data_IF_089234725497
#
_entry.id   IF_089234725497
#
_cell.length_a   1.000
_cell.length_b   1.000
_cell.length_c   1.000
_cell.angle_alpha   90.00
_cell.angle_beta   90.00
_cell.angle_gamma   90.00
#
_symmetry.space_group_name_H-M   'P 1'
#
loop_
_entity.id
_entity.type
_entity.pdbx_description
1 polymer ?
#
# COMPACT_ATOMS: atom_id res chain seq x y z
N UNK A 1 -0.80 2.11 -25.94
CA UNK A 1 -2.29 1.63 -25.84
C UNK A 1 -1.61 1.22 -24.24
N UNK A 2 -0.62 0.38 -24.16
CA UNK A 2 0.22 -0.51 -22.65
C UNK A 2 0.73 0.49 -21.71
N UNK A 3 1.37 2.21 -22.09
CA UNK A 3 1.80 3.13 -21.13
C UNK A 3 0.22 3.21 -20.77
N UNK A 4 -0.60 3.60 -20.94
CA UNK A 4 -1.67 4.60 -20.77
C UNK A 4 -2.85 3.54 -19.30
N UNK A 5 -2.58 2.10 -20.23
CA UNK A 5 -3.19 1.39 -19.42
C UNK A 5 -2.59 1.04 -18.02
N UNK A 6 -1.17 1.20 -18.08
CA UNK A 6 -0.52 1.14 -16.98
C UNK A 6 -0.27 2.16 -15.94
N UNK A 7 -0.26 3.14 -16.43
CA UNK A 7 -0.94 4.64 -15.96
C UNK A 7 -2.29 5.14 -15.42
N UNK A 8 -3.03 4.32 -15.82
CA UNK A 8 -4.43 4.12 -15.43
C UNK A 8 -4.43 3.36 -14.04
N UNK A 9 -3.99 1.82 -14.35
CA UNK A 9 -3.97 0.76 -13.03
C UNK A 9 -3.36 1.71 -11.78
N UNK A 10 -2.28 2.63 -12.28
CA UNK A 10 -0.85 3.02 -11.12
C UNK A 10 -1.43 3.82 -10.46
N UNK A 11 -2.27 5.03 -11.21
CA UNK A 11 -2.73 6.05 -10.67
C UNK A 11 -4.31 5.12 -9.43
N UNK A 12 -5.03 4.46 -10.42
CA UNK A 12 -5.94 4.18 -9.66
C UNK A 12 -5.68 3.28 -7.92
N UNK A 13 -4.75 2.30 -8.07
CA UNK A 13 -4.13 2.09 -7.22
C UNK A 13 -3.49 3.04 -6.47
N UNK A 14 -3.28 3.81 -6.56
CA UNK A 14 -2.46 5.39 -5.83
C UNK A 14 -3.46 5.87 -5.05
N UNK A 15 -4.45 6.20 -5.75
CA UNK A 15 -5.75 7.19 -5.37
C UNK A 15 -6.30 5.79 -4.35
N UNK A 16 -6.55 4.86 -4.45
CA UNK A 16 -7.32 4.00 -3.34
C UNK A 16 -5.95 4.20 -2.18
N UNK A 17 -4.74 3.84 -2.13
CA UNK A 17 -4.44 3.73 -1.46
C UNK A 17 -3.92 5.58 -0.31
N UNK A 18 -3.89 6.34 -1.43
CA UNK A 18 -3.92 7.95 -0.61
C UNK A 18 -5.08 7.85 0.04
N UNK A 19 -6.45 7.68 -0.36
CA UNK A 19 -7.77 8.25 0.37
C UNK A 19 -7.79 7.39 1.64
N UNK A 20 -7.12 6.00 1.46
CA UNK A 20 -7.43 5.09 2.50
C UNK A 20 -6.46 5.39 3.63
N UNK A 21 -5.18 5.51 3.20
CA UNK A 21 -4.60 6.32 4.40
C UNK A 21 -4.59 7.64 4.86
N UNK A 22 -4.81 8.90 4.00
CA UNK A 22 -5.98 9.97 4.45
C UNK A 22 -6.88 10.00 5.50
N UNK A 23 -7.56 8.84 5.16
CA UNK A 23 -8.67 9.03 5.95
C UNK A 23 -8.51 8.53 7.16
N UNK A 24 -7.02 7.26 7.85
CA UNK A 24 -6.71 6.62 8.98
C UNK A 24 -6.12 7.77 9.28
N UNK A 25 -5.52 8.70 8.83
CA UNK A 25 -4.06 9.71 9.33
C UNK A 25 -5.52 11.10 9.85
N UNK A 26 -5.90 11.36 8.82
CA UNK A 26 -6.24 12.98 9.02
C UNK A 26 -8.02 12.52 9.67
N UNK A 27 -9.03 11.62 9.38
CA UNK A 27 -10.26 11.86 9.85
C UNK A 27 -10.57 10.49 10.89
N UNK A 28 -9.98 9.77 10.97
CA UNK A 28 -10.48 8.41 12.26
C UNK A 28 -9.44 8.71 13.14
N UNK A 29 -8.02 9.33 13.29
CA UNK A 29 -6.93 9.98 13.92
C UNK A 29 -6.68 8.26 14.24
N UNK A 30 -4.89 7.99 14.43
CA UNK A 30 -4.55 6.79 14.47
C UNK A 30 -4.87 5.94 15.46
N UNK A 31 -4.91 6.49 17.19
CA UNK A 31 -5.80 6.06 17.98
C UNK A 31 -6.57 5.29 17.96
N UNK A 32 -7.79 5.74 16.80
CA UNK A 32 -9.02 4.87 16.65
C UNK A 32 -8.87 3.78 15.68
N UNK A 33 -7.75 4.09 14.62
CA UNK A 33 -7.23 2.75 13.78
C UNK A 33 -6.55 1.70 14.84
N UNK A 34 -5.77 2.14 16.18
CA UNK A 34 -5.23 1.35 17.02
C UNK A 34 -6.49 0.48 17.66
N UNK A 35 -7.64 1.49 18.26
CA UNK A 35 -8.47 0.58 18.90
C UNK A 35 -9.50 0.19 18.41
N UNK A 36 -9.85 0.22 17.45
CA UNK A 36 -10.91 -0.58 16.06
C UNK A 36 -10.01 -1.86 15.33
N UNK A 37 -8.95 -1.47 15.11
CA UNK A 37 -8.24 -2.75 14.18
C UNK A 37 -7.33 -3.70 14.88
N UNK A 38 -6.89 -2.90 16.28
CA UNK A 38 -5.63 -3.86 16.53
C UNK A 38 -5.21 -4.13 18.18
N UNK A 39 -6.20 -3.01 18.62
CA UNK A 39 -6.60 -3.89 20.29
C UNK A 39 -6.88 -5.38 20.60
N UNK A 40 -7.55 -5.82 20.10
CA UNK A 40 -7.98 -7.38 19.67
C UNK A 40 -6.54 -8.46 19.94
N UNK A 41 -5.87 -7.28 19.60
CA UNK A 41 -3.93 -8.40 19.09
C UNK A 41 -3.52 -8.12 20.56
N UNK A 42 -4.04 -7.02 21.36
CA UNK A 42 -2.98 -7.13 22.55
C UNK A 42 -2.64 -8.52 23.32
N UNK A 43 -3.74 -9.23 24.04
CA UNK A 43 -3.74 -10.56 23.85
C UNK A 43 -3.17 -11.62 23.17
N UNK A 44 -2.67 -11.66 22.06
CA UNK A 44 -1.63 -12.37 21.12
C UNK A 44 -0.30 -12.68 21.56
N UNK A 45 0.05 -13.29 20.67
CA UNK A 45 1.52 -13.83 20.70
C UNK A 45 2.44 -12.37 20.27
N UNK A 46 2.07 -11.26 19.94
CA UNK A 46 2.38 -10.08 19.30
C UNK A 46 2.57 -8.85 20.21
N UNK A 47 3.82 -8.12 20.09
CA UNK A 47 3.95 -7.41 21.19
C UNK A 47 3.52 -6.23 20.88
N UNK A 48 3.17 -5.29 22.26
CA UNK A 48 2.35 -4.01 21.89
C UNK A 48 2.99 -3.12 20.82
N UNK A 49 4.70 -3.03 20.99
CA UNK A 49 4.89 -2.07 20.03
C UNK A 49 5.10 -2.42 18.57
N UNK A 50 4.60 -3.70 18.37
CA UNK A 50 4.55 -4.40 16.87
C UNK A 50 3.31 -3.71 16.08
N UNK A 51 2.00 -3.83 16.93
CA UNK A 51 0.83 -3.45 17.04
C UNK A 51 1.33 -2.01 16.41
N UNK A 52 1.80 -1.00 17.56
CA UNK A 52 1.60 0.16 17.47
C UNK A 52 2.65 -0.04 15.93
N UNK A 53 3.43 0.21 15.80
CA UNK A 53 4.65 -0.08 14.72
C UNK A 53 3.59 -0.35 13.54
N UNK A 54 3.06 -1.72 13.21
CA UNK A 54 2.03 -1.81 12.34
C UNK A 54 0.97 -0.58 11.96
N UNK A 55 0.05 -0.23 12.87
CA UNK A 55 -0.89 0.81 12.71
C UNK A 55 0.11 2.10 12.10
N UNK A 56 1.08 2.52 12.21
CA UNK A 56 1.79 3.63 12.01
C UNK A 56 2.22 3.26 10.36
N UNK A 57 2.86 2.24 10.57
CA UNK A 57 3.76 1.58 9.05
C UNK A 57 2.41 1.53 7.88
N UNK A 58 1.23 0.99 8.20
CA UNK A 58 -0.07 0.83 6.78
C UNK A 58 -0.64 2.11 7.33
N UNK A 59 -0.94 2.94 8.25
CA UNK A 59 -1.50 4.28 7.90
C UNK A 59 -0.51 5.59 6.95
N UNK A 60 0.64 5.46 7.59
CA UNK A 60 1.44 6.35 6.87
C UNK A 60 1.84 5.95 5.70
N UNK A 61 1.99 4.56 5.28
CA UNK A 61 2.93 3.95 4.21
C UNK A 61 1.66 3.84 3.20
N UNK A 62 0.05 3.32 3.33
CA UNK A 62 -0.95 3.43 2.19
C UNK A 62 -0.84 5.27 1.74
N UNK A 63 -0.36 6.04 2.65
CA UNK A 63 -0.82 7.53 2.55
C UNK A 63 0.52 7.80 1.22
N UNK A 64 1.57 7.58 1.93
CA UNK A 64 2.75 8.18 1.27
C UNK A 64 3.07 7.42 0.29
N UNK A 65 2.74 6.05 -0.17
CA UNK A 65 3.06 5.06 -1.27
C UNK A 65 1.39 5.61 -2.17
N UNK A 66 0.57 6.19 -1.69
CA UNK A 66 -0.45 6.37 -2.53
C UNK A 66 -0.24 7.76 -3.57
N UNK A 67 0.80 8.54 -2.83
CA UNK A 67 1.10 9.79 -3.47
C UNK A 67 2.23 9.37 -4.64
N UNK A 68 3.06 8.46 -3.93
CA UNK A 68 3.96 8.16 -4.70
C UNK A 68 3.59 7.53 -5.69
N UNK A 69 2.54 6.37 -6.01
CA UNK A 69 1.90 5.74 -6.97
C UNK A 69 1.51 6.87 -8.07
N UNK A 70 0.71 7.70 -7.42
CA UNK A 70 -0.05 8.85 -8.55
C UNK A 70 0.76 9.42 -9.11
N UNK A 71 2.37 10.07 -8.60
CA UNK A 71 3.43 10.43 -9.48
C UNK A 71 3.89 9.69 -10.34
N UNK A 72 4.80 8.22 -9.96
CA UNK A 72 5.29 7.28 -10.42
C UNK A 72 6.25 7.35 -9.92
N UNK A 73 6.89 7.91 -8.85
CA UNK A 73 8.11 8.09 -8.29
C UNK A 73 8.54 6.90 -7.44
N UNK A 74 10.16 6.52 -8.00
CA UNK A 74 10.08 5.26 -6.90
C UNK A 74 9.52 4.08 -6.74
N UNK A 75 9.31 3.40 -7.97
CA UNK A 75 7.85 2.60 -8.27
C UNK A 75 8.36 1.18 -8.08
N UNK A 76 9.58 0.78 -7.86
CA UNK A 76 10.44 -0.23 -7.41
C UNK A 76 10.00 -0.77 -5.73
N UNK A 77 10.96 0.40 -4.89
CA UNK A 77 10.47 1.12 -3.74
C UNK A 77 8.69 0.63 -3.26
N UNK A 78 7.80 1.65 -4.14
CA UNK A 78 6.55 1.67 -3.83
C UNK A 78 5.92 0.73 -3.61
N UNK A 79 5.88 -0.17 -4.67
CA UNK A 79 5.63 -1.55 -5.02
C UNK A 79 5.78 -2.72 -3.78
N UNK A 80 7.00 -2.72 -3.44
CA UNK A 80 7.51 -3.22 -2.21
C UNK A 80 6.76 -2.75 -1.00
N UNK A 81 6.62 -1.55 -0.58
CA UNK A 81 5.66 -0.79 0.39
C UNK A 81 4.20 -1.21 0.29
N UNK A 82 3.73 -1.26 -1.00
CA UNK A 82 2.68 -2.03 -1.10
C UNK A 82 2.15 -3.47 -1.09
N UNK A 83 3.27 -3.98 -1.37
CA UNK A 83 3.17 -5.60 -1.00
C UNK A 83 3.14 -5.64 0.20
N UNK A 84 4.30 -5.14 1.21
CA UNK A 84 3.97 -5.38 2.75
C UNK A 84 2.86 -4.96 3.37
N UNK A 85 2.57 -3.50 2.96
CA UNK A 85 1.10 -3.49 3.83
C UNK A 85 0.37 -4.78 3.62
N UNK A 86 -0.04 -4.84 2.07
CA UNK A 86 -1.21 -6.06 2.15
C UNK A 86 -0.87 -7.47 2.62
N UNK A 87 0.60 -7.94 2.54
CA UNK A 87 0.49 -8.97 3.20
C UNK A 87 -0.03 -8.90 4.87
N UNK A 88 0.36 -7.16 5.74
CA UNK A 88 0.21 -7.37 6.69
C UNK A 88 -1.02 -7.18 6.99
N UNK A 89 -2.22 -6.59 6.10
CA UNK A 89 -3.38 -6.21 6.36
C UNK A 89 -3.92 -7.77 6.22
N UNK A 90 -3.59 -9.02 5.67
CA UNK A 90 -3.97 -10.05 5.44
C UNK A 90 -3.53 -10.99 6.70
N UNK A 91 -2.68 -10.81 6.85
CA UNK A 91 -2.39 -11.25 8.01
C UNK A 91 -2.96 -10.98 9.28
N UNK A 92 -3.42 -9.49 9.79
CA UNK A 92 -4.04 -9.22 11.01
C UNK A 92 -5.75 -9.72 10.38
N UNK A 93 -6.02 -9.92 9.12
CA UNK A 93 -7.52 -10.18 9.06
C UNK A 93 -7.57 -11.75 9.44
N UNK A 94 -6.37 -12.51 8.60
CA UNK A 94 -6.35 -13.63 9.27
C UNK A 94 -6.56 -14.26 10.76
N UNK A 95 -5.41 -13.27 11.62
CA UNK A 95 -5.47 -13.64 12.82
C UNK A 95 -6.87 -13.33 13.42
N UNK A 96 -7.82 -12.50 13.17
CA UNK A 96 -9.21 -12.33 13.39
C UNK A 96 -9.62 -13.41 13.29
N UNK A 97 -9.69 -13.81 11.78
CA UNK A 97 -11.04 -15.17 11.55
C UNK A 97 -10.29 -15.54 10.32
N UNK A 98 -10.24 -17.11 9.98
CA UNK A 98 -9.31 -17.65 9.06
C UNK A 98 -10.70 -17.58 8.18
N UNK A 99 -11.68 -17.25 7.48
CA UNK A 99 -11.92 -16.73 6.83
C UNK A 99 -12.71 -15.38 6.84
N UNK A 100 -12.29 -14.44 6.29
CA UNK A 100 -12.14 -12.82 5.97
C UNK A 100 -12.45 -12.19 5.08
N UNK A 101 -13.27 -10.99 5.17
CA UNK A 101 -13.67 -10.29 3.81
C UNK A 101 -12.73 -9.81 2.71
N UNK A 102 -12.10 -10.82 1.71
CA UNK A 102 -10.93 -10.69 1.14
C UNK A 102 -11.01 -9.14 0.13
N UNK A 103 -12.24 -8.17 -0.18
CA UNK A 103 -12.37 -7.17 -0.69
C UNK A 103 -11.51 -6.02 0.17
N UNK A 104 -10.89 -6.13 1.07
CA UNK A 104 -9.86 -5.27 1.94
C UNK A 104 -8.47 -5.45 1.28
N UNK A 105 -8.40 -6.84 0.03
CA UNK A 105 -6.62 -6.95 -0.20
C UNK A 105 -7.20 -7.12 -1.57
N UNK A 106 -8.00 -8.12 -2.20
CA UNK A 106 -8.20 -8.64 -3.46
C UNK A 106 -7.59 -7.42 -4.29
N UNK A 107 -8.44 -6.49 -4.47
CA UNK A 107 -8.37 -5.72 -5.64
C UNK A 107 -7.29 -4.93 -5.50
N UNK A 108 -6.74 -4.75 -4.30
CA UNK A 108 -5.34 -3.90 -4.55
C UNK A 108 -4.15 -4.74 -4.67
N UNK A 109 -4.30 -6.03 -4.35
CA UNK A 109 -3.27 -7.14 -4.55
C UNK A 109 -3.28 -7.54 -6.67
N UNK A 110 -4.11 -7.27 -7.37
CA UNK A 110 -4.18 -7.71 -8.34
C UNK A 110 -3.66 -6.87 -9.11
N UNK A 111 -4.20 -4.88 -8.85
CA UNK A 111 -3.67 -4.30 -9.14
C UNK A 111 -2.19 -3.68 -8.78
N UNK A 112 -1.67 -4.40 -8.21
CA UNK A 112 0.17 -4.11 -7.54
C UNK A 112 0.44 -5.43 -8.07
N UNK A 113 0.15 -6.43 -8.44
CA UNK A 113 0.89 -7.56 -8.82
C UNK A 113 0.77 -7.12 -10.76
N UNK A 114 -0.39 -6.70 -11.16
CA UNK A 114 -0.23 -6.01 -12.40
C UNK A 114 0.60 -5.37 -12.75
N UNK A 115 0.64 -3.96 -12.27
CA UNK A 115 1.75 -3.18 -12.57
C UNK A 115 3.28 -3.49 -12.20
N UNK A 116 3.44 -4.06 -10.90
CA UNK A 116 4.98 -4.84 -10.87
C UNK A 116 5.29 -5.81 -11.72
N UNK A 117 4.78 -6.53 -12.10
CA UNK A 117 4.71 -7.48 -13.59
C UNK A 117 5.14 -6.73 -14.67
N UNK A 118 4.15 -5.66 -14.79
CA UNK A 118 4.82 -4.71 -16.33
C UNK A 118 5.48 -3.84 -15.98
N UNK A 119 6.36 -3.36 -14.99
CA UNK A 119 6.83 -2.16 -14.50
C UNK A 119 7.76 -1.43 -15.21
N UNK A 120 8.46 -2.50 -16.57
CA UNK A 120 9.09 -2.18 -17.02
C UNK A 120 8.75 -1.03 -18.57
N UNK A 121 7.58 -1.53 -18.99
CA UNK A 121 6.45 -0.93 -19.86
C UNK A 121 5.69 0.50 -19.90
N UNK A 122 5.85 0.44 -18.56
CA UNK A 122 5.63 1.85 -17.81
C UNK A 122 6.71 2.99 -17.97
N UNK A 123 6.19 3.99 -19.11
CA UNK A 123 6.74 4.75 -19.71
C UNK A 123 6.50 5.96 -18.57
N UNK A 124 5.04 5.72 -18.52
CA UNK A 124 4.75 7.47 -18.31
C UNK A 124 4.82 7.77 -16.76
N UNK A 125 6.05 7.87 -16.33
CA UNK A 125 6.06 8.03 -14.79
C UNK A 125 7.22 8.82 -14.60
N UNK A 126 7.62 9.95 -13.50
CA UNK A 126 8.13 10.96 -13.15
C UNK A 126 9.77 10.33 -12.81
N UNK A 127 9.69 9.01 -12.55
CA UNK A 127 10.98 8.46 -12.32
C UNK A 127 11.91 8.56 -13.65
N UNK A 128 11.38 8.13 -15.09
CA UNK A 128 12.16 8.23 -16.19
C UNK A 128 12.23 9.43 -16.77
N UNK A 129 11.90 10.53 -16.14
CA UNK A 129 12.40 11.71 -16.21
C UNK A 129 13.20 12.32 -15.33
N UNK A 130 13.61 12.01 -13.88
CA UNK A 130 14.46 12.29 -12.52
C UNK A 130 15.60 11.68 -13.19
N UNK A 131 15.72 10.15 -13.44
CA UNK A 131 16.87 9.37 -13.51
C UNK A 131 17.61 9.38 -15.01
N UNK A 132 16.91 9.57 -15.79
CA UNK A 132 17.31 9.66 -17.62
C UNK A 132 18.61 9.66 -17.75
N UNK A 133 19.29 9.81 -16.87
CA UNK A 133 21.01 9.62 -16.86
C UNK A 133 21.91 8.34 -15.87
N UNK A 134 21.24 7.99 -15.22
CA UNK A 134 21.59 6.64 -14.56
C UNK A 134 20.71 5.59 -15.07
N UNK A 135 21.72 5.32 -16.18
CA UNK A 135 21.63 3.54 -16.00
C UNK A 135 21.66 2.44 -14.33
N UNK A 136 21.04 2.49 -13.74
CA UNK A 136 20.50 1.97 -12.11
C UNK A 136 20.10 0.40 -12.80
N UNK A 137 20.66 -0.31 -13.35
CA UNK A 137 20.43 -1.86 -12.97
C UNK A 137 19.46 -1.99 -12.28
#
# INVERSE_FOLDING_TARGET
MKSYILLFTRLLLGIILFWQGLGKIATWGIDNVYKNGFASFEDSFLPNFVLKFTVYFTSYGEFLTGILLVLGFFRKLSYGVVALILLIVSFGHGMQSPIWDLQNVFIRAVLLVFIAWFYKDDSLNIDRFLFKNKEVV
#
